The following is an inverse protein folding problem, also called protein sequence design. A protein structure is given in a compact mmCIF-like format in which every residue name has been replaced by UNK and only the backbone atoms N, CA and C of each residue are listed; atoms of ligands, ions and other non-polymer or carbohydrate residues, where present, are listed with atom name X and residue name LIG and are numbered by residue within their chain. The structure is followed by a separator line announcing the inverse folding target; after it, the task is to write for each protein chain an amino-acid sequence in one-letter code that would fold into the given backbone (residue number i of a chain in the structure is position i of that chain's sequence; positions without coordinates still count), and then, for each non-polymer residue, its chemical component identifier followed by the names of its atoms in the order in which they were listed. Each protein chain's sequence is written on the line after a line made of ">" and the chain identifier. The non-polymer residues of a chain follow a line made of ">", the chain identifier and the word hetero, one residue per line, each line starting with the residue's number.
data_IF_862936348126
#
_entry.id   IF_862936348126
#
_cell.length_a   1.000
_cell.length_b   1.000
_cell.length_c   1.000
_cell.angle_alpha   90.00
_cell.angle_beta   90.00
_cell.angle_gamma   90.00
#
_symmetry.space_group_name_H-M   'P 1'
#
loop_
_entity.id
_entity.type
_entity.pdbx_description
1 polymer ?
#
# COMPACT_ATOMS: atom_id res chain seq x y z
N UNK A 1 -55.25 -45.16 29.31
CA UNK A 1 -55.60 -43.53 29.65
C UNK A 1 -55.34 -42.99 28.57
N UNK A 2 -55.68 -41.99 27.53
CA UNK A 2 -55.29 -41.65 26.10
C UNK A 2 -54.91 -40.48 26.76
N UNK A 3 -53.73 -39.88 26.61
CA UNK A 3 -53.37 -38.52 26.34
C UNK A 3 -54.08 -37.59 25.20
N UNK A 4 -54.38 -36.14 25.47
CA UNK A 4 -55.04 -36.16 24.88
C UNK A 4 -54.41 -34.78 24.39
N UNK A 5 -54.80 -34.12 23.11
CA UNK A 5 -54.03 -33.61 21.59
C UNK A 5 -53.54 -31.56 22.38
N UNK A 6 -54.19 -31.40 23.55
CA UNK A 6 -53.89 -30.28 24.41
C UNK A 6 -52.60 -29.93 25.67
N UNK A 7 -51.47 -30.82 25.23
CA UNK A 7 -49.84 -31.00 25.80
C UNK A 7 -49.36 -31.02 24.86
N UNK A 8 -49.32 -30.64 23.56
CA UNK A 8 -48.32 -30.68 22.57
C UNK A 8 -48.20 -29.11 21.98
N UNK A 9 -48.15 -28.12 22.83
CA UNK A 9 -48.30 -26.65 22.58
C UNK A 9 -48.03 -25.99 23.79
N UNK A 10 -47.15 -26.44 24.72
CA UNK A 10 -46.05 -25.91 25.21
C UNK A 10 -44.79 -26.32 25.83
N UNK A 11 -44.16 -26.04 24.50
CA UNK A 11 -42.43 -25.89 24.43
C UNK A 11 -41.84 -25.12 23.60
N UNK A 12 -42.04 -24.00 23.48
CA UNK A 12 -41.15 -23.14 22.84
C UNK A 12 -39.74 -22.74 23.77
N UNK A 13 -39.05 -23.01 22.77
CA UNK A 13 -37.46 -22.74 22.71
C UNK A 13 -36.74 -22.84 21.72
N UNK A 14 -37.07 -21.54 20.68
CA UNK A 14 -35.52 -21.43 19.76
C UNK A 14 -34.47 -20.87 20.29
N UNK A 15 -33.67 -21.80 20.03
CA UNK A 15 -32.14 -21.76 20.32
C UNK A 15 -31.75 -22.50 18.91
N UNK A 16 -30.94 -21.89 18.18
CA UNK A 16 -30.36 -20.79 18.19
C UNK A 16 -28.75 -21.10 18.36
N UNK A 17 -28.04 -21.71 17.33
CA UNK A 17 -26.57 -21.76 17.79
C UNK A 17 -26.04 -22.36 16.12
N UNK A 18 -26.24 -21.73 15.54
CA UNK A 18 -25.23 -21.67 14.22
C UNK A 18 -23.68 -22.14 14.19
N UNK A 19 -23.86 -23.30 14.48
CA UNK A 19 -22.13 -23.57 14.06
C UNK A 19 -21.63 -22.95 13.57
N UNK A 20 -20.72 -22.13 14.33
CA UNK A 20 -19.74 -20.96 14.19
C UNK A 20 -18.51 -22.03 13.44
N UNK A 21 -18.72 -22.54 12.58
CA UNK A 21 -17.08 -23.66 12.20
C UNK A 21 -15.97 -22.42 12.12
N UNK A 22 -15.77 -22.16 13.50
CA UNK A 22 -14.47 -21.09 13.81
C UNK A 22 -13.05 -22.03 13.56
N UNK A 23 -12.67 -22.15 12.22
CA UNK A 23 -11.40 -22.71 11.74
C UNK A 23 -10.99 -22.29 10.54
N UNK A 24 -9.92 -21.36 10.56
CA UNK A 24 -9.61 -20.62 9.28
C UNK A 24 -9.46 -19.17 9.18
N UNK A 25 -8.62 -17.97 9.33
CA UNK A 25 -7.09 -18.64 8.79
C UNK A 25 -6.08 -17.17 9.76
N UNK A 26 -5.04 -18.28 9.50
CA UNK A 26 -3.69 -17.49 10.15
C UNK A 26 -3.19 -16.62 8.87
N UNK A 27 -3.61 -15.44 8.65
CA UNK A 27 -3.48 -14.16 7.52
C UNK A 27 -1.32 -14.29 7.58
N UNK A 28 -0.86 -14.81 6.32
CA UNK A 28 0.28 -14.89 6.36
C UNK A 28 0.69 -13.61 5.98
N UNK A 29 1.80 -13.51 7.05
CA UNK A 29 2.52 -12.07 7.01
C UNK A 29 1.70 -10.95 7.69
N UNK A 30 0.76 -11.30 8.30
CA UNK A 30 0.34 -10.23 9.38
C UNK A 30 0.38 -11.36 10.87
N UNK A 31 0.77 -10.67 11.80
CA UNK A 31 0.17 -10.76 13.16
C UNK A 31 -1.65 -10.66 13.37
N UNK A 32 -1.72 -11.41 14.70
CA UNK A 32 -2.99 -11.46 14.92
C UNK A 32 -4.09 -11.86 14.17
N UNK A 33 -4.86 -12.38 14.61
CA UNK A 33 -6.63 -12.30 13.46
C UNK A 33 -7.74 -11.35 13.57
N UNK A 34 -7.53 -10.09 14.60
CA UNK A 34 -9.01 -9.50 14.99
C UNK A 34 -8.64 -8.58 13.65
N UNK A 35 -9.97 -8.11 13.71
CA UNK A 35 -10.63 -7.12 12.58
C UNK A 35 -10.02 -6.00 12.80
N UNK A 36 -9.63 -4.93 11.49
CA UNK A 36 -9.43 -3.59 12.36
C UNK A 36 -10.81 -3.32 12.87
N UNK A 37 -10.35 -2.30 14.31
CA UNK A 37 -11.61 -1.00 14.74
C UNK A 37 -12.15 -0.24 14.00
N UNK A 38 -11.46 0.39 13.06
CA UNK A 38 -11.57 1.11 11.54
C UNK A 38 -12.74 -0.26 10.99
N UNK A 39 -13.58 0.54 10.42
CA UNK A 39 -14.49 0.21 8.94
C UNK A 39 -14.12 1.37 8.26
N UNK A 40 -13.17 0.52 6.89
CA UNK A 40 -12.98 1.21 5.59
C UNK A 40 -14.27 1.23 4.48
N UNK A 41 -14.01 2.65 4.18
CA UNK A 41 -15.50 2.71 3.44
C UNK A 41 -15.53 1.95 2.42
N UNK A 42 -16.72 1.87 1.54
CA UNK A 42 -16.66 0.56 0.51
C UNK A 42 -16.01 1.61 -0.81
N UNK A 43 -14.81 0.32 -1.73
CA UNK A 43 -14.22 1.29 -2.31
C UNK A 43 -12.80 1.74 -1.79
N UNK A 44 -12.19 1.21 -0.44
CA UNK A 44 -11.12 1.59 -0.27
C UNK A 44 -9.85 0.59 -1.28
N UNK A 45 -9.00 1.05 -0.91
CA UNK A 45 -8.05 0.75 -1.61
C UNK A 45 -6.74 0.70 -0.94
N UNK A 46 -5.64 -0.31 -0.47
CA UNK A 46 -4.34 -0.23 -0.45
C UNK A 46 -3.87 -0.22 -1.69
N UNK A 47 -2.96 1.13 -1.12
CA UNK A 47 -2.46 1.38 -2.59
C UNK A 47 -0.67 1.15 -2.49
N UNK A 48 -0.16 0.25 -1.56
CA UNK A 48 1.28 -0.45 -1.72
C UNK A 48 1.31 -1.91 -1.29
N UNK A 49 1.05 -3.03 -1.86
CA UNK A 49 1.53 -3.89 -2.05
C UNK A 49 2.66 -4.81 -2.77
N UNK A 50 3.29 -6.07 -2.53
CA UNK A 50 3.52 -6.58 -3.09
C UNK A 50 3.57 -7.96 -3.51
N UNK A 51 3.92 -9.04 -4.64
CA UNK A 51 3.45 -10.34 -4.86
C UNK A 51 4.67 -10.81 -5.00
N UNK A 52 4.86 -11.96 -4.47
CA UNK A 52 5.95 -12.72 -4.67
C UNK A 52 6.07 -14.16 -5.06
N UNK A 53 7.03 -14.95 -6.27
CA UNK A 53 6.82 -15.93 -6.70
C UNK A 53 8.06 -16.63 -7.41
N UNK A 54 8.83 -17.62 -6.57
CA UNK A 54 9.85 -17.96 -6.42
C UNK A 54 10.04 -18.91 -8.04
N UNK A 55 8.97 -19.02 -8.68
CA UNK A 55 9.39 -19.54 -10.19
C UNK A 55 9.80 -18.62 -10.90
N UNK A 56 9.28 -16.96 -10.91
CA UNK A 56 10.15 -15.89 -11.31
C UNK A 56 11.17 -15.92 -10.98
N UNK A 57 12.51 -15.59 -11.78
CA UNK A 57 14.32 -15.61 -10.65
C UNK A 57 14.13 -14.00 -10.49
N UNK A 58 14.83 -14.16 -9.53
CA UNK A 58 15.31 -12.98 -8.88
C UNK A 58 16.17 -12.42 -9.52
N UNK A 59 15.86 -10.39 -10.15
CA UNK A 59 17.34 -10.26 -10.92
C UNK A 59 18.34 -10.00 -9.75
N UNK A 60 19.21 -10.17 -10.82
CA UNK A 60 20.72 -10.07 -10.56
C UNK A 60 21.07 -9.01 -9.44
N UNK A 61 21.65 -9.32 -8.36
CA UNK A 61 22.03 -8.19 -7.46
C UNK A 61 20.84 -8.27 -6.31
N UNK A 62 19.98 -8.42 -6.67
CA UNK A 62 17.96 -8.92 -5.83
C UNK A 62 19.13 -9.22 -4.02
N UNK A 63 18.82 -8.18 -3.13
CA UNK A 63 19.32 -8.21 -1.57
C UNK A 63 18.04 -9.06 -0.83
N UNK A 64 17.08 -8.48 -1.40
CA UNK A 64 15.42 -8.61 -0.55
C UNK A 64 14.98 -9.92 -1.68
N UNK A 65 14.97 -11.39 -0.77
CA UNK A 65 14.31 -12.56 -1.20
C UNK A 65 13.31 -13.30 0.06
N UNK A 66 12.22 -12.56 0.01
CA UNK A 66 11.06 -12.77 0.95
C UNK A 66 10.75 -14.16 0.24
N UNK A 67 9.64 -14.67 1.11
CA UNK A 67 8.95 -15.97 1.02
C UNK A 67 7.99 -15.49 0.06
N UNK A 68 7.61 -16.75 -0.77
CA UNK A 68 6.18 -16.51 -1.80
C UNK A 68 5.42 -15.98 -0.94
N UNK A 69 4.82 -15.25 -1.43
CA UNK A 69 3.38 -14.40 -1.17
C UNK A 69 2.33 -14.02 -2.48
N UNK A 70 2.03 -14.62 -2.18
CA UNK A 70 0.74 -15.08 -3.43
C UNK A 70 -0.53 -13.73 -3.25
N UNK A 71 -1.29 -13.63 -4.30
CA UNK A 71 -2.71 -12.41 -4.48
C UNK A 71 -3.79 -13.55 -3.71
N UNK A 72 -3.90 -15.01 -3.42
CA UNK A 72 -4.65 -15.97 -2.24
C UNK A 72 -4.38 -15.62 -1.11
N UNK A 73 -2.84 -15.47 -1.04
CA UNK A 73 -2.14 -15.35 0.67
C UNK A 73 -2.76 -13.60 1.09
N UNK A 74 -3.15 -12.86 -0.09
CA UNK A 74 -3.40 -11.51 0.46
C UNK A 74 -4.67 -11.09 0.22
N UNK A 75 -5.59 -12.11 -0.58
CA UNK A 75 -7.14 -12.14 -0.10
C UNK A 75 -7.37 -12.33 1.01
N UNK A 76 -6.42 -13.07 1.53
CA UNK A 76 -7.40 -13.68 3.21
C UNK A 76 -6.97 -12.05 4.34
N UNK A 77 -6.06 -11.27 3.65
CA UNK A 77 -5.94 -10.46 4.70
C UNK A 77 -7.04 -9.18 3.65
N UNK A 78 -6.96 -9.17 2.44
CA UNK A 78 -7.78 -8.08 2.11
C UNK A 78 -9.45 -8.79 2.83
N UNK A 79 -9.99 -9.91 3.27
CA UNK A 79 -11.29 -10.79 3.51
C UNK A 79 -11.29 -9.71 5.42
N UNK A 80 -10.13 -10.03 6.03
CA UNK A 80 -9.80 -9.61 7.09
C UNK A 80 -9.67 -7.95 7.46
N UNK A 81 -9.29 -6.92 6.52
CA UNK A 81 -9.33 -5.94 6.55
C UNK A 81 -10.24 -5.24 5.95
N UNK A 82 -11.53 -5.80 5.21
CA UNK A 82 -12.29 -5.25 4.60
C UNK A 82 -12.28 -4.23 3.18
N UNK A 83 -10.82 -4.27 2.94
CA UNK A 83 -10.84 -3.71 1.83
C UNK A 83 -10.30 -4.47 0.73
N UNK A 84 -10.87 -4.76 -0.62
CA UNK A 84 -10.75 -5.27 -2.17
C UNK A 84 -10.12 -5.01 -2.63
N UNK A 85 -9.90 -3.44 -3.23
CA UNK A 85 -9.18 -2.61 -4.72
C UNK A 85 -7.12 -3.07 -3.92
N UNK A 86 -6.66 -2.93 -4.34
CA UNK A 86 -5.20 -2.50 -4.82
C UNK A 86 -4.07 -2.21 -5.47
N UNK A 87 -3.40 -1.54 -5.13
CA UNK A 87 -1.97 -1.13 -6.05
C UNK A 87 -1.01 -2.04 -5.99
N UNK A 88 -0.73 -3.28 -7.22
CA UNK A 88 0.34 -4.02 -7.04
C UNK A 88 1.61 -3.16 -7.36
N UNK A 89 2.96 -3.23 -6.52
CA UNK A 89 3.88 -2.46 -6.92
C UNK A 89 4.79 -3.84 -6.95
N UNK A 90 5.32 -3.73 -8.24
CA UNK A 90 6.97 -4.56 -8.06
C UNK A 90 7.90 -4.13 -7.63
N UNK A 91 8.27 -5.03 -6.94
CA UNK A 91 9.40 -5.44 -6.07
C UNK A 91 10.69 -4.84 -6.29
N UNK A 92 11.45 -4.54 -5.66
CA UNK A 92 12.94 -5.00 -6.46
C UNK A 92 13.75 -6.23 -6.30
N UNK A 93 13.08 -7.27 -5.90
CA UNK A 93 13.24 -8.42 -5.82
C UNK A 93 13.51 -9.24 -8.13
N UNK A 94 12.43 -8.77 -8.57
CA UNK A 94 12.10 -9.11 -9.79
C UNK A 94 13.18 -7.83 -11.01
N UNK A 95 13.42 -6.79 -10.29
CA UNK A 95 14.02 -5.58 -11.68
C UNK A 95 13.13 -5.05 -12.32
N UNK A 96 13.21 -5.55 -13.33
CA UNK A 96 12.42 -4.66 -14.67
C UNK A 96 11.36 -5.89 -14.86
N UNK A 97 11.48 -7.17 -14.40
CA UNK A 97 10.62 -8.35 -15.01
C UNK A 97 9.64 -8.00 -14.22
N UNK A 98 8.54 -7.24 -15.19
CA UNK A 98 6.85 -7.35 -14.05
C UNK A 98 5.83 -8.31 -14.36
N UNK A 99 6.43 -9.68 -14.80
CA UNK A 99 5.36 -10.69 -14.65
C UNK A 99 4.64 -10.91 -13.71
N UNK A 100 5.08 -11.15 -12.34
CA UNK A 100 4.20 -11.45 -11.05
C UNK A 100 3.22 -10.15 -10.51
N UNK A 101 3.64 -9.09 -11.38
CA UNK A 101 2.71 -7.80 -11.16
C UNK A 101 1.77 -8.25 -11.93
N UNK A 102 1.78 -8.36 -13.12
CA UNK A 102 0.84 -8.37 -14.66
C UNK A 102 -0.09 -9.66 -14.22
N UNK A 103 0.66 -11.05 -13.96
CA UNK A 103 0.04 -11.92 -13.28
C UNK A 103 -1.36 -11.90 -12.43
N UNK A 104 -0.81 -10.50 -11.18
CA UNK A 104 -1.90 -10.35 -10.36
C UNK A 104 -2.56 -9.24 -10.42
N UNK A 105 -2.43 -8.49 -11.73
CA UNK A 105 -3.45 -7.92 -11.78
C UNK A 105 -4.69 -8.20 -12.73
N UNK A 106 -4.09 -9.22 -13.95
CA UNK A 106 -4.91 -10.30 -14.52
C UNK A 106 -6.17 -11.23 -13.83
N UNK A 107 -5.47 -11.87 -12.89
CA UNK A 107 -6.28 -12.70 -11.41
C UNK A 107 -6.76 -11.98 -10.74
N UNK A 108 -6.74 -10.45 -10.54
CA UNK A 108 -7.66 -9.56 -9.78
C UNK A 108 -8.99 -8.89 -10.49
N UNK A 109 -9.11 -9.33 -12.11
CA UNK A 109 -10.19 -9.19 -12.25
C UNK A 109 -10.76 -7.41 -12.79
N UNK A 110 -9.95 -6.66 -12.19
CA UNK A 110 -10.09 -4.98 -12.79
C UNK A 110 -10.00 -4.16 -11.03
N UNK A 111 -9.67 -5.54 -9.93
CA UNK A 111 -9.82 -4.84 -8.78
C UNK A 111 -8.40 -4.04 -8.14
N UNK A 112 -7.11 -4.76 -8.99
CA UNK A 112 -6.12 -4.14 -9.19
C UNK A 112 -5.57 -2.84 -10.43
N UNK A 113 -4.61 -2.18 -9.80
CA UNK A 113 -3.91 -0.78 -10.72
C UNK A 113 -2.39 -1.99 -10.13
N UNK A 114 -1.60 -1.33 -11.48
CA UNK A 114 -0.34 -1.94 -11.32
C UNK A 114 1.05 -0.34 -11.14
N UNK A 115 1.74 -0.41 -10.14
CA UNK A 115 3.06 0.02 -10.68
C UNK A 115 4.74 -0.46 -10.88
N UNK A 116 4.89 -0.74 -11.98
CA UNK A 116 5.81 -1.04 -13.23
C UNK A 116 7.47 -0.23 -12.71
N UNK A 117 8.74 -1.34 -12.86
CA UNK A 117 9.63 -0.91 -12.54
C UNK A 117 9.97 -1.15 -14.29
N UNK A 118 10.63 -0.53 -15.29
CA UNK A 118 11.00 -0.38 -16.32
C UNK A 118 11.99 0.12 -16.69
N UNK A 119 12.79 -0.44 -17.83
CA UNK A 119 14.01 0.18 -18.35
C UNK A 119 13.99 1.38 -19.22
N UNK A 120 14.68 2.05 -19.25
CA UNK A 120 15.46 3.34 -19.77
C UNK A 120 15.25 3.07 -21.40
N UNK A 121 15.11 1.50 -22.08
CA UNK A 121 14.48 1.69 -23.05
C UNK A 121 13.79 1.39 -23.64
N UNK A 122 12.30 1.08 -22.78
CA UNK A 122 11.07 0.79 -22.84
C UNK A 122 10.04 1.83 -24.20
N UNK A 123 9.38 1.25 -24.96
CA UNK A 123 9.07 1.28 -26.05
C UNK A 123 7.67 2.34 -25.82
N UNK A 124 7.31 2.73 -26.87
CA UNK A 124 5.46 3.41 -25.86
C UNK A 124 4.62 2.58 -26.42
N UNK A 125 4.83 1.19 -27.53
CA UNK A 125 3.84 0.44 -27.20
C UNK A 125 4.04 -0.45 -26.14
N UNK A 126 5.37 -0.59 -25.79
CA UNK A 126 5.09 -1.60 -24.52
C UNK A 126 4.94 -0.74 -22.94
N UNK A 127 5.14 0.62 -23.33
CA UNK A 127 4.06 1.11 -22.38
C UNK A 127 2.62 1.35 -22.03
N UNK A 128 2.13 0.75 -23.72
CA UNK A 128 1.01 1.36 -24.06
C UNK A 128 0.41 -0.12 -23.39
N UNK A 129 0.97 -1.34 -23.92
CA UNK A 129 0.75 -2.96 -23.57
C UNK A 129 0.79 -2.96 -21.85
N UNK A 130 1.21 -2.27 -21.34
CA UNK A 130 1.41 -2.55 -19.81
C UNK A 130 0.42 -1.23 -18.78
N UNK A 131 -0.54 -0.19 -19.99
CA UNK A 131 -1.69 0.58 -19.64
C UNK A 131 -2.77 -0.32 -19.90
N UNK A 132 -2.81 -1.39 -21.05
CA UNK A 132 -4.03 -2.20 -21.43
C UNK A 132 -4.05 -3.14 -20.49
N UNK A 133 -2.62 -3.53 -19.33
CA UNK A 133 -2.86 -4.73 -18.50
C UNK A 133 -3.14 -3.83 -17.42
N UNK A 134 -4.07 -2.94 -16.63
CA UNK A 134 -3.95 -1.85 -15.97
C UNK A 134 -2.76 -1.08 -14.74
N UNK A 135 -1.60 -0.98 -15.50
CA UNK A 135 -0.42 -0.17 -14.86
C UNK A 135 -0.93 1.15 -15.17
N UNK A 136 -0.30 1.91 -14.23
CA UNK A 136 -1.29 3.82 -13.64
C UNK A 136 0.37 3.95 -13.14
N UNK A 137 1.59 3.38 -13.15
CA UNK A 137 2.58 3.97 -12.76
C UNK A 137 3.37 3.39 -12.89
N UNK A 138 5.11 4.41 -13.08
CA UNK A 138 6.56 3.63 -12.96
C UNK A 138 6.98 3.77 -11.41
N UNK A 139 8.08 3.19 -10.70
CA UNK A 139 8.83 3.22 -9.43
C UNK A 139 10.24 3.43 -9.92
N UNK A 140 10.72 4.04 -9.34
CA UNK A 140 12.23 4.20 -8.93
C UNK A 140 12.30 3.88 -7.83
N UNK A 141 13.60 3.48 -7.04
CA UNK A 141 13.95 3.03 -5.83
C UNK A 141 15.48 3.51 -5.43
N UNK A 142 15.63 4.04 -4.75
CA UNK A 142 16.70 4.61 -4.44
C UNK A 142 17.76 3.41 -3.12
N UNK A 143 16.60 2.58 -2.96
CA UNK A 143 17.64 1.31 -1.85
C UNK A 143 18.63 1.32 -2.64
N UNK A 144 18.71 1.13 -4.19
CA UNK A 144 20.08 0.66 -4.71
C UNK A 144 20.98 1.85 -5.16
N UNK A 145 20.65 3.07 -4.52
CA UNK A 145 21.48 4.04 -5.04
C UNK A 145 21.16 5.32 -5.69
N UNK A 146 21.64 6.35 -5.80
CA UNK A 146 20.83 7.45 -6.77
C UNK A 146 20.61 7.35 -8.01
N UNK A 147 21.71 6.62 -8.82
CA UNK A 147 21.91 6.36 -10.15
C UNK A 147 20.56 5.79 -10.75
N UNK A 148 19.83 4.89 -9.57
CA UNK A 148 18.05 4.26 -9.78
C UNK A 148 17.22 6.08 -10.12
N UNK A 149 17.71 7.27 -10.34
CA UNK A 149 16.83 7.95 -11.16
C UNK A 149 17.75 8.25 -12.60
N UNK A 150 18.33 7.62 -13.24
CA UNK A 150 18.87 7.98 -14.63
C UNK A 150 17.47 7.32 -15.31
N UNK A 151 17.41 8.47 -16.24
CA UNK A 151 16.11 8.24 -17.28
C UNK A 151 14.71 9.11 -16.75
N UNK A 152 14.81 9.43 -15.27
CA UNK A 152 13.64 10.11 -14.65
C UNK A 152 12.92 11.13 -15.21
N UNK A 153 14.05 11.85 -15.93
CA UNK A 153 12.97 13.27 -16.36
C UNK A 153 11.96 12.61 -17.87
N UNK A 154 12.82 11.73 -18.63
CA UNK A 154 12.46 11.29 -19.67
C UNK A 154 10.99 10.33 -19.79
N UNK A 155 11.26 9.55 -19.06
CA UNK A 155 10.23 8.57 -18.51
C UNK A 155 8.93 9.02 -18.07
N UNK A 156 9.12 10.27 -16.90
CA UNK A 156 8.27 10.89 -16.40
C UNK A 156 7.21 11.99 -17.49
N UNK A 157 7.88 12.35 -18.37
CA UNK A 157 7.30 12.75 -19.29
C UNK A 157 6.31 12.08 -19.88
N UNK A 158 7.23 10.66 -20.96
CA UNK A 158 6.36 10.00 -21.38
C UNK A 158 5.13 9.24 -20.52
N UNK A 159 5.41 8.77 -19.53
CA UNK A 159 4.28 8.22 -18.77
C UNK A 159 3.04 9.15 -17.82
N UNK A 160 3.44 10.37 -17.92
CA UNK A 160 2.92 11.49 -18.02
C UNK A 160 1.67 11.63 -18.94
N UNK A 161 2.19 11.55 -20.14
CA UNK A 161 1.07 11.50 -21.68
C UNK A 161 0.00 10.92 -21.28
N UNK A 162 0.38 9.22 -20.50
CA UNK A 162 -0.31 8.09 -20.10
C UNK A 162 -1.94 8.25 -18.98
N UNK A 163 -1.72 9.53 -18.44
CA UNK A 163 -1.81 10.09 -16.72
C UNK A 163 -1.34 9.14 -15.76
N UNK A 164 -0.64 8.52 -15.90
CA UNK A 164 0.68 7.89 -14.80
C UNK A 164 1.26 8.54 -13.94
N UNK A 165 1.05 7.77 -12.66
CA UNK A 165 2.68 8.59 -11.76
C UNK A 165 3.52 7.70 -11.83
N UNK A 166 4.59 8.97 -11.40
CA UNK A 166 6.11 8.57 -10.81
C UNK A 166 6.13 8.00 -9.39
N UNK A 167 6.46 6.88 -9.10
CA UNK A 167 6.73 6.78 -7.71
C UNK A 167 7.69 6.84 -7.29
N UNK A 168 8.11 7.33 -6.15
CA UNK A 168 9.64 7.16 -5.95
C UNK A 168 9.46 6.80 -4.18
N UNK A 169 10.84 5.37 -4.85
CA UNK A 169 11.16 5.05 -2.41
C UNK A 169 12.75 6.10 -2.51
N UNK A 170 12.52 6.81 -1.94
CA UNK A 170 13.53 8.02 -1.75
C UNK A 170 14.87 7.32 -0.70
N UNK A 171 13.83 6.65 0.16
CA UNK A 171 15.24 6.19 0.98
C UNK A 171 15.79 7.44 1.82
N UNK A 172 17.04 7.75 2.07
CA UNK A 172 17.36 9.07 3.50
C UNK A 172 17.82 10.18 2.35
N UNK A 173 17.05 10.09 1.00
CA UNK A 173 18.19 10.84 0.00
C UNK A 173 17.21 11.73 -0.78
N UNK A 174 15.81 11.85 0.65
CA UNK A 174 14.92 12.86 -0.16
C UNK A 174 15.27 14.00 -0.15
N UNK A 175 15.87 14.65 0.57
CA UNK A 175 16.12 16.17 0.55
C UNK A 175 17.24 16.59 -0.86
N UNK A 176 18.09 15.35 -1.03
CA UNK A 176 18.87 16.11 -2.30
C UNK A 176 18.16 15.61 -3.82
N UNK A 177 17.20 14.60 -3.89
CA UNK A 177 16.40 14.40 -5.28
C UNK A 177 15.23 15.16 -5.06
N UNK A 178 14.93 16.07 -4.23
CA UNK A 178 13.28 16.66 -3.96
C UNK A 178 13.52 17.80 -5.09
N UNK A 179 14.90 18.50 -5.20
CA UNK A 179 14.80 19.68 -6.63
C UNK A 179 14.48 18.97 -7.91
N UNK A 180 15.05 17.95 -8.01
CA UNK A 180 14.59 16.98 -9.43
C UNK A 180 12.99 16.58 -9.28
N UNK A 181 12.56 16.26 -8.31
CA UNK A 181 11.35 15.63 -8.43
C UNK A 181 10.07 16.80 -8.58
N UNK A 182 10.79 18.15 -7.81
CA UNK A 182 9.68 19.34 -8.29
C UNK A 182 10.01 19.62 -9.53
N UNK A 183 10.69 19.22 -10.41
CA UNK A 183 11.52 19.66 -11.88
C UNK A 183 10.45 19.12 -12.66
N UNK A 184 10.04 17.25 -12.09
CA UNK A 184 9.17 16.83 -13.01
C UNK A 184 7.98 17.25 -13.58
N UNK A 185 7.48 16.91 -15.08
CA UNK A 185 6.38 16.97 -15.24
C UNK A 185 5.22 15.83 -14.81
N UNK A 186 4.09 15.76 -14.11
CA UNK A 186 2.78 14.79 -14.31
C UNK A 186 2.83 14.62 -12.46
N UNK A 187 2.26 13.69 -12.47
CA UNK A 187 1.95 13.33 -10.93
C UNK A 187 3.35 12.05 -10.41
N UNK A 188 3.21 12.82 -9.12
CA UNK A 188 4.60 11.91 -8.09
C UNK A 188 3.68 11.29 -7.53
N UNK A 189 4.37 9.81 -6.87
CA UNK A 189 4.02 9.31 -5.42
C UNK A 189 5.10 9.31 -4.67
N UNK A 190 5.53 9.57 -3.20
CA UNK A 190 6.75 9.41 -2.58
C UNK A 190 6.21 8.21 -1.41
N UNK A 191 7.03 7.25 -1.49
CA UNK A 191 6.74 6.09 -0.26
C UNK A 191 7.27 6.16 1.03
N UNK A 192 6.48 5.33 1.66
CA UNK A 192 6.54 5.48 2.89
C UNK A 192 6.62 6.51 3.74
N UNK A 193 6.54 7.54 3.84
CA UNK A 193 6.30 8.99 4.37
C UNK A 193 7.59 9.79 3.83
N UNK A 194 8.50 9.35 2.82
CA UNK A 194 9.60 9.85 2.37
C UNK A 194 10.53 9.55 3.54
N UNK A 195 10.48 8.16 4.31
CA UNK A 195 11.32 7.90 4.91
C UNK A 195 12.11 9.18 6.09
N UNK A 196 10.92 9.90 6.37
CA UNK A 196 11.42 11.14 7.22
C UNK A 196 12.28 10.39 8.62
N UNK A 197 13.39 10.74 8.84
CA UNK A 197 14.28 10.07 9.77
C UNK A 197 13.88 10.72 11.44
N UNK A 198 14.06 10.10 12.35
CA UNK A 198 13.79 9.90 13.57
C UNK A 198 15.07 9.99 14.33
N UNK A 199 15.24 10.82 15.68
CA UNK A 199 13.87 11.26 16.08
C UNK A 199 13.47 13.02 15.85
N UNK A 200 14.38 13.57 14.46
CA UNK A 200 14.06 15.01 14.56
C UNK A 200 12.75 15.32 13.76
N UNK A 201 11.98 13.84 13.09
CA UNK A 201 11.15 13.85 12.38
C UNK A 201 10.52 15.03 11.51
N UNK A 202 9.93 16.36 12.01
CA UNK A 202 9.12 17.37 11.73
C UNK A 202 10.08 18.31 11.71
N UNK A 203 11.11 18.52 12.12
CA UNK A 203 12.56 19.57 11.88
C UNK A 203 13.56 19.25 11.16
N UNK A 204 13.34 17.72 10.21
CA UNK A 204 14.31 16.93 9.07
C UNK A 204 14.29 18.01 8.29
N UNK A 205 15.17 18.07 7.07
CA UNK A 205 15.34 18.08 6.06
C UNK A 205 14.44 17.77 5.02
N UNK A 206 14.11 16.31 5.24
CA UNK A 206 13.48 15.42 4.23
C UNK A 206 11.93 15.70 5.10
N UNK A 207 11.22 15.92 5.69
CA UNK A 207 10.26 16.66 6.11
C UNK A 207 9.86 17.98 5.51
N UNK A 208 10.71 18.63 5.55
CA UNK A 208 10.61 20.11 4.76
C UNK A 208 10.13 20.07 3.34
N UNK A 209 11.09 18.69 2.57
CA UNK A 209 10.95 18.46 1.47
C UNK A 209 9.78 18.18 1.01
N UNK A 210 9.16 17.13 1.91
CA UNK A 210 7.94 16.73 1.59
C UNK A 210 6.59 17.91 1.29
N UNK A 211 7.23 18.28 2.63
CA UNK A 211 6.15 19.48 2.58
C UNK A 211 5.69 20.65 1.00
N UNK A 212 7.53 20.56 1.01
CA UNK A 212 7.32 21.60 -0.55
C UNK A 212 6.77 21.01 -1.72
N UNK A 213 7.23 19.61 -1.76
CA UNK A 213 6.27 18.68 -2.71
C UNK A 213 4.65 18.34 -2.69
N UNK A 214 4.45 18.73 -1.65
CA UNK A 214 3.11 18.94 -1.47
C UNK A 214 2.40 20.06 -1.72
N UNK A 215 3.28 20.89 -1.42
CA UNK A 215 2.50 22.36 -2.03
C UNK A 215 2.36 22.54 -3.11
N UNK A 216 2.59 21.43 -4.13
CA UNK A 216 2.15 21.01 -5.82
C UNK A 216 1.47 20.56 -5.95
N UNK A 217 0.21 20.52 -6.90
CA UNK A 217 -0.98 20.29 -7.05
C UNK A 217 -0.57 18.23 -6.79
N UNK A 218 0.72 17.84 -7.44
CA UNK A 218 1.31 17.00 -8.38
C UNK A 218 1.60 15.75 -7.10
N UNK A 219 1.95 16.32 -6.33
CA UNK A 219 2.63 14.66 -5.17
C UNK A 219 1.65 14.91 -4.29
N UNK A 220 1.80 13.21 -4.04
CA UNK A 220 1.20 12.47 -2.83
C UNK A 220 2.15 11.38 -2.36
N UNK A 221 1.48 11.15 -0.68
CA UNK A 221 2.52 10.55 0.02
C UNK A 221 1.93 9.62 0.33
N UNK A 222 2.47 8.03 0.32
CA UNK A 222 1.84 7.19 1.17
C UNK A 222 2.49 7.22 2.53
N UNK A 223 0.96 6.41 3.20
CA UNK A 223 1.31 6.71 5.31
C UNK A 223 1.17 5.01 5.06
N UNK A 224 2.18 4.46 4.51
CA UNK A 224 2.41 2.98 4.72
C UNK A 224 4.08 2.83 5.44
N UNK A 225 4.14 1.52 6.28
CA UNK A 225 5.54 0.98 6.80
C UNK A 225 6.10 1.64 7.95
N UNK A 226 5.29 2.10 9.21
CA UNK A 226 5.97 2.92 10.12
C UNK A 226 7.37 2.31 10.65
N UNK A 227 6.97 0.78 10.52
CA UNK A 227 8.22 -0.14 11.30
C UNK A 227 9.69 0.67 10.69
N UNK A 228 9.38 1.19 9.16
CA UNK A 228 11.06 1.47 8.59
C UNK A 228 11.42 2.65 9.20
N UNK A 229 11.07 3.35 9.80
CA UNK A 229 11.18 4.81 10.63
C UNK A 229 11.64 5.17 12.10
N UNK A 230 10.45 4.05 12.55
CA UNK A 230 10.44 3.95 14.06
C UNK A 230 11.50 3.81 14.79
N UNK A 231 11.80 4.51 15.75
CA UNK A 231 12.43 4.11 17.27
C UNK A 231 11.32 3.25 18.06
N UNK A 232 9.95 4.11 18.36
CA UNK A 232 9.51 3.60 19.48
C UNK A 232 9.04 2.12 19.20
N UNK A 233 8.65 1.89 17.95
CA UNK A 233 7.82 0.52 17.52
C UNK A 233 6.26 0.39 17.53
N UNK A 234 5.84 -1.00 17.65
CA UNK A 234 4.01 -1.10 17.50
C UNK A 234 3.88 -1.37 18.90
N UNK A 235 2.12 -0.85 19.39
CA UNK A 235 1.12 -0.74 18.44
C UNK A 235 1.40 0.35 17.60
N UNK A 236 1.85 1.41 18.66
CA UNK A 236 1.51 3.16 18.03
C UNK A 236 2.08 3.51 17.13
N UNK A 237 3.75 3.09 16.76
CA UNK A 237 4.44 4.03 16.08
C UNK A 237 4.26 5.46 16.22
N UNK A 238 4.26 5.85 17.68
CA UNK A 238 4.12 7.33 18.15
C UNK A 238 4.62 8.46 17.28
N UNK A 239 6.34 7.82 16.91
CA UNK A 239 7.10 8.90 16.55
C UNK A 239 6.72 9.33 15.32
N UNK A 240 6.17 7.85 14.79
CA UNK A 240 6.66 8.39 12.71
C UNK A 240 4.81 9.12 13.17
N UNK A 241 4.03 8.45 13.77
CA UNK A 241 2.39 8.97 13.87
C UNK A 241 2.49 10.63 13.97
N UNK A 242 3.60 11.13 14.85
CA UNK A 242 3.61 12.45 14.29
C UNK A 242 3.78 13.18 12.88
N UNK A 243 4.58 12.53 12.49
CA UNK A 243 4.88 12.60 10.85
C UNK A 243 3.65 12.34 10.15
N UNK A 244 2.93 11.39 10.41
CA UNK A 244 1.83 11.30 9.43
C UNK A 244 0.54 12.31 9.60
N UNK A 245 0.42 12.40 10.67
CA UNK A 245 -0.46 13.61 11.49
C UNK A 245 -0.51 14.81 11.11
N UNK A 246 0.73 15.38 11.10
CA UNK A 246 1.08 16.61 10.42
C UNK A 246 1.43 16.59 8.67
N UNK A 247 1.38 15.73 8.12
CA UNK A 247 1.06 15.19 6.26
C UNK A 247 0.09 15.38 6.14
N UNK A 248 -0.94 14.59 6.73
CA UNK A 248 -2.34 14.65 6.74
C UNK A 248 -3.13 15.92 6.96
N UNK A 249 -2.74 16.97 8.03
CA UNK A 249 -2.90 18.15 8.49
C UNK A 249 -2.55 19.25 7.23
N UNK A 250 -1.77 19.51 6.71
CA UNK A 250 -1.44 19.81 5.57
C UNK A 250 -2.04 19.51 4.39
N UNK A 251 -2.22 18.46 4.03
CA UNK A 251 -2.74 18.34 2.34
C UNK A 251 -3.45 16.47 2.56
N UNK A 252 -4.74 16.34 3.15
CA UNK A 252 -5.52 15.32 3.65
C UNK A 252 -5.75 14.97 2.06
N UNK A 253 -6.02 15.42 1.15
CA UNK A 253 -6.63 15.58 -0.66
C UNK A 253 -4.86 14.63 -1.06
N UNK A 254 -3.65 14.73 -0.17
CA UNK A 254 -2.82 14.05 -1.38
C UNK A 254 -2.46 13.06 -0.80
N UNK A 255 -2.75 12.48 0.59
CA UNK A 255 -2.65 11.32 1.50
C UNK A 255 -2.84 9.73 0.77
N UNK A 256 -2.18 8.69 0.94
CA UNK A 256 -2.82 7.62 0.70
C UNK A 256 -2.38 6.52 1.31
N UNK A 257 -3.27 5.75 2.05
CA UNK A 257 -3.14 4.02 2.87
C UNK A 257 -2.48 3.08 1.95
N UNK A 258 -1.48 2.69 2.64
CA UNK A 258 -1.17 1.13 1.82
C UNK A 258 -0.05 -0.22 3.11
N UNK A 259 -0.48 -1.10 2.98
CA UNK A 259 -0.06 -2.03 4.08
C UNK A 259 1.65 -1.94 3.72
N UNK A 260 1.88 -2.15 2.73
CA UNK A 260 3.50 -2.51 2.51
C UNK A 260 3.84 -3.88 3.09
N UNK A 261 2.48 -5.14 2.53
CA UNK A 261 2.52 -6.77 2.69
C UNK A 261 3.09 -7.47 1.27
N UNK A 262 3.95 -8.24 1.90
CA UNK A 262 3.96 -8.67 2.88
C UNK A 262 5.46 -8.21 4.22
N UNK A 263 5.45 -6.88 3.38
CA UNK A 263 6.55 -6.30 4.95
C UNK A 263 7.72 -7.01 4.54
N UNK A 264 8.07 -6.59 3.42
CA UNK A 264 9.51 -7.47 3.04
C UNK A 264 10.71 -7.46 3.75
N UNK A 265 11.25 -5.98 3.93
CA UNK A 265 11.97 -5.72 4.86
C UNK A 265 12.43 -5.90 6.54
N UNK A 266 11.03 -6.54 6.78
CA UNK A 266 10.86 -7.06 7.98
C UNK A 266 11.02 -8.67 7.98
N UNK A 267 12.29 -9.60 9.11
CA UNK A 267 11.80 -10.89 9.40
C UNK A 267 10.13 -11.57 9.52
N UNK A 268 9.87 -12.78 9.67
CA UNK A 268 8.95 -13.20 10.20
C UNK A 268 8.13 -12.83 11.23
N UNK A 269 8.86 -13.19 12.11
CA UNK A 269 8.84 -12.69 13.70
C UNK A 269 8.40 -11.19 13.88
N UNK A 270 8.79 -10.66 13.49
CA UNK A 270 8.60 -8.79 13.39
C UNK A 270 7.67 -8.35 12.31
N UNK A 271 6.81 -8.96 11.85
CA UNK A 271 5.64 -8.86 10.99
C UNK A 271 4.81 -7.87 11.97
N UNK A 272 3.93 -6.81 10.96
CA UNK A 272 3.12 -5.98 11.92
C UNK A 272 1.74 -7.12 12.00
N UNK A 273 1.39 -6.35 12.99
CA UNK A 273 -0.74 -7.07 12.23
C UNK A 273 -1.25 -5.27 11.98
N UNK A 274 -1.36 -5.90 10.40
CA UNK A 274 -2.16 -5.22 9.45
C UNK A 274 -3.63 -4.59 9.91
N UNK A 275 -4.53 -5.13 11.31
CA UNK A 275 -5.56 -4.60 11.30
C UNK A 275 -5.00 -3.46 12.09
N UNK A 276 -4.07 -3.30 12.78
CA UNK A 276 -3.31 -2.11 13.88
C UNK A 276 -2.97 -0.82 13.02
N UNK A 277 -1.79 -1.39 12.40
CA UNK A 277 -1.96 -0.47 11.04
C UNK A 277 -2.93 0.22 10.61
N UNK A 278 -4.14 -0.25 9.99
CA UNK A 278 -5.18 0.44 9.96
C UNK A 278 -5.69 1.73 11.01
N UNK A 279 -5.71 1.15 11.68
CA UNK A 279 -6.18 1.63 12.81
C UNK A 279 -5.17 2.74 12.86
N UNK A 280 -4.34 2.68 12.90
CA UNK A 280 -3.69 4.23 12.57
C UNK A 280 -4.14 5.08 12.57
N UNK A 281 -4.81 5.06 11.70
CA UNK A 281 -5.58 6.18 10.72
C UNK A 281 -6.31 6.95 12.08
N UNK A 282 -7.76 6.29 12.43
CA UNK A 282 -8.23 6.93 13.50
C UNK A 282 -7.37 7.62 14.43
N UNK A 283 -5.83 7.71 14.47
CA UNK A 283 -5.29 8.73 15.39
C UNK A 283 -4.68 9.82 14.29
N UNK A 284 -4.03 9.22 13.01
CA UNK A 284 -3.44 10.06 12.10
C UNK A 284 -4.16 10.60 11.17
N UNK A 285 -5.79 10.44 11.33
CA UNK A 285 -7.09 11.48 10.49
C UNK A 285 -8.08 10.77 10.86
N UNK A 286 -8.04 11.35 12.60
CA UNK A 286 -9.97 10.83 13.06
C UNK A 286 -11.06 11.35 12.33
N UNK A 287 -11.50 12.28 11.80
CA UNK A 287 -11.99 12.53 10.63
C UNK A 287 -12.41 11.80 9.64
N UNK A 288 -13.54 11.24 10.01
CA UNK A 288 -14.36 10.22 8.83
C UNK A 288 -14.11 10.26 7.39
N UNK A 289 -14.72 11.54 7.21
CA UNK A 289 -14.24 12.36 5.68
C UNK A 289 -12.88 12.12 5.23
N UNK A 290 -11.45 12.78 6.16
CA UNK A 290 -10.24 12.45 5.66
C UNK A 290 -10.04 11.02 5.57
N UNK A 291 -10.37 9.94 6.28
CA UNK A 291 -9.75 8.78 6.17
C UNK A 291 -11.13 8.38 4.73
N UNK A 292 -11.79 8.83 4.18
CA UNK A 292 -12.60 8.41 2.97
C UNK A 292 -11.56 8.93 1.73
N UNK A 293 -10.89 10.21 1.99
CA UNK A 293 -10.21 10.55 1.33
C UNK A 293 -8.90 9.83 1.12
N UNK A 294 -8.52 9.44 2.11
CA UNK A 294 -7.00 8.56 1.77
C UNK A 294 -7.06 7.20 1.66
N UNK A 295 -8.45 6.18 2.10
CA UNK A 295 -8.24 5.19 1.80
C UNK A 295 -9.43 4.93 0.38
N UNK A 296 -10.04 6.01 0.15
CA UNK A 296 -10.68 5.88 -1.29
C UNK A 296 -11.23 6.75 -2.34
N UNK A 297 -11.20 8.36 -2.13
CA UNK A 297 -10.88 9.18 -3.20
C UNK A 297 -10.05 9.40 -3.67
N UNK A 298 -9.13 9.97 -2.87
CA UNK A 298 -7.46 10.19 -3.54
C UNK A 298 -7.29 8.74 -4.29
N UNK A 299 -6.78 7.94 -4.09
CA UNK A 299 -6.21 6.27 -4.85
C UNK A 299 -6.91 6.16 -6.28
N UNK A 300 -8.73 6.80 -5.93
CA UNK A 300 -9.43 6.25 -6.95
C UNK A 300 -9.07 7.55 -8.15
N UNK A 301 -8.76 8.48 -8.20
CA UNK A 301 -8.87 9.45 -8.53
C UNK A 301 -7.17 9.70 -9.53
N UNK A 302 -5.77 8.91 -8.62
CA UNK A 302 -4.58 8.77 -8.59
C UNK A 302 -4.69 7.97 -9.85
N UNK A 303 -4.97 6.53 -9.25
CA UNK A 303 -5.02 5.36 -10.32
C UNK A 303 -5.60 4.96 -11.29
N UNK A 304 -6.74 5.77 -11.11
CA UNK A 304 -8.02 5.81 -12.63
C UNK A 304 -8.84 4.29 -12.18
N UNK A 305 -9.24 4.25 -11.12
CA UNK A 305 -10.17 3.05 -10.94
C UNK A 305 -11.93 3.14 -10.71
#
# INVERSE_FOLDING_TARGET
>A
MTLSRRQFLQATGALGAVASMGAMADVPFSKGDAHPRLTPPAGSIDCHMHLYDSRIPAAPGATLLPADASLEDYRKLQQRLGIRRMVIVTPSTYGTDNRVMLDGLLRSRGDARGVAVVSNGITDAELAELHQAGVRGIRFNLSVGSQALDGLESLAARVGELGWNVQVATGPLLPEVAPRLLALPGKIVIDHMGHVPQPEALKSPAFAALVRLLDTDRAWIKLSAPYLRSKIGAPLFEDVGRVATALVSHRPDRMLWGSDWPHPTLAAEQKPDDAQVLDLLMRWAPKEQTQALILRDNPTQLYDF
#
